data_IF_292004293151
#
_entry.id   IF_292004293151
#
_cell.length_a   1.000
_cell.length_b   1.000
_cell.length_c   1.000
_cell.angle_alpha   90.00
_cell.angle_beta   90.00
_cell.angle_gamma   90.00
#
_symmetry.space_group_name_H-M   'P 1'
#
loop_
_entity.id
_entity.type
_entity.pdbx_description
1 polymer ?
#
# COMPACT_ATOMS: atom_id res chain seq x y z
N UNK A 1 32.13 17.41 7.31
CA UNK A 1 31.45 16.62 8.39
C UNK A 1 29.86 17.22 8.24
N UNK A 2 29.24 18.19 8.13
CA UNK A 2 28.10 18.93 7.18
C UNK A 2 27.45 17.65 6.44
N UNK A 3 28.29 17.54 5.45
CA UNK A 3 27.38 17.09 4.18
C UNK A 3 27.31 15.65 4.40
N UNK A 4 27.60 14.97 5.39
CA UNK A 4 27.39 13.54 6.21
C UNK A 4 25.87 13.55 7.18
N UNK A 5 26.06 14.58 7.88
CA UNK A 5 24.65 15.01 8.36
C UNK A 5 23.29 15.06 7.67
N UNK A 6 23.52 15.81 6.62
CA UNK A 6 22.83 16.02 5.26
C UNK A 6 22.28 14.83 4.70
N UNK A 7 23.23 14.02 4.49
CA UNK A 7 22.75 12.67 3.91
C UNK A 7 21.93 11.86 4.91
N UNK A 8 22.49 11.41 5.51
CA UNK A 8 22.01 10.99 6.82
C UNK A 8 20.15 11.15 7.18
N UNK A 9 20.06 12.75 6.85
CA UNK A 9 18.87 13.27 6.91
C UNK A 9 18.25 13.08 6.09
N UNK A 10 18.53 13.34 5.07
CA UNK A 10 17.44 13.40 3.90
C UNK A 10 17.48 11.39 3.60
N UNK A 11 18.49 10.14 3.60
CA UNK A 11 17.88 9.17 3.95
C UNK A 11 16.65 8.67 4.87
N UNK A 12 17.16 9.14 5.80
CA UNK A 12 15.74 9.47 6.51
C UNK A 12 14.67 9.65 6.34
N UNK A 13 14.73 10.60 5.80
CA UNK A 13 13.12 10.92 5.28
C UNK A 13 12.63 10.13 4.20
N UNK A 14 13.27 10.07 3.21
CA UNK A 14 13.13 8.71 2.29
C UNK A 14 12.61 7.39 2.87
N UNK A 15 13.26 7.18 3.72
CA UNK A 15 12.53 5.73 4.46
C UNK A 15 10.92 6.07 5.14
N UNK A 16 11.22 7.12 5.78
CA UNK A 16 10.34 7.47 6.84
C UNK A 16 8.90 7.82 6.25
N UNK A 17 9.20 8.57 4.99
CA UNK A 17 7.96 8.57 3.89
C UNK A 17 7.82 7.52 3.10
N UNK A 18 8.74 6.63 2.65
CA UNK A 18 8.08 4.98 1.79
C UNK A 18 7.32 4.73 3.01
N UNK A 19 7.47 4.60 4.34
CA UNK A 19 6.95 3.58 5.51
C UNK A 19 5.50 4.21 5.68
N UNK A 20 5.68 5.76 5.90
CA UNK A 20 4.35 6.11 6.51
C UNK A 20 3.47 6.66 5.52
N UNK A 21 3.42 6.85 4.27
CA UNK A 21 2.70 7.63 2.93
C UNK A 21 2.56 6.65 2.29
N UNK A 22 3.66 6.04 1.85
CA UNK A 22 3.23 4.99 0.81
C UNK A 22 2.61 3.66 1.34
N UNK A 23 3.15 2.97 2.80
CA UNK A 23 3.05 1.49 2.89
C UNK A 23 1.52 1.68 4.31
N UNK A 24 1.83 2.80 5.48
CA UNK A 24 0.81 3.08 6.34
C UNK A 24 -0.24 3.79 5.61
N UNK A 25 -0.24 4.92 5.15
CA UNK A 25 -1.51 5.45 4.73
C UNK A 25 -2.07 4.74 2.74
N UNK A 26 -1.07 4.99 1.81
CA UNK A 26 -1.62 4.45 0.54
C UNK A 26 -2.25 3.10 0.77
N UNK A 27 -0.84 2.18 1.32
CA UNK A 27 -1.08 0.64 1.16
C UNK A 27 -2.30 0.02 1.86
N UNK A 28 -2.66 0.82 3.13
CA UNK A 28 -3.88 1.03 3.71
C UNK A 28 -5.21 1.46 3.64
N UNK A 29 -5.21 2.77 3.40
CA UNK A 29 -6.21 3.09 3.50
C UNK A 29 -7.02 3.33 2.19
N UNK A 30 -6.09 3.15 0.68
CA UNK A 30 -6.89 3.23 -1.05
C UNK A 30 -7.56 2.03 -1.25
N UNK A 31 -7.14 0.46 -0.35
CA UNK A 31 -7.72 -0.17 -0.51
C UNK A 31 -8.82 -0.33 0.40
N UNK A 32 -8.82 -0.27 1.24
CA UNK A 32 -10.02 0.08 2.07
C UNK A 32 -11.49 1.40 1.24
N UNK A 33 -10.69 2.00 1.35
CA UNK A 33 -12.02 2.97 0.56
C UNK A 33 -12.23 2.70 -0.77
N UNK A 34 -11.62 2.13 -1.85
CA UNK A 34 -11.64 1.61 -2.85
C UNK A 34 -12.47 0.18 -3.18
N UNK A 35 -12.40 -0.61 -2.16
CA UNK A 35 -13.02 -1.82 -2.23
C UNK A 35 -14.56 -1.57 -1.18
N UNK A 36 -14.46 -0.49 -0.22
CA UNK A 36 -15.98 -0.28 0.21
C UNK A 36 -16.84 0.55 -0.94
N UNK A 37 -16.24 1.72 -1.50
CA UNK A 37 -16.89 2.06 -2.42
C UNK A 37 -17.79 0.85 -3.44
N UNK A 38 -16.73 0.14 -3.97
CA UNK A 38 -17.04 -0.48 -4.96
C UNK A 38 -18.54 -1.46 -4.57
N UNK A 39 -18.56 -2.45 -3.25
CA UNK A 39 -19.30 -3.00 -2.58
C UNK A 39 -20.44 -2.50 -2.62
N UNK A 40 -20.39 -0.87 -1.82
CA UNK A 40 -21.52 -0.13 -1.95
C UNK A 40 -22.12 0.13 -2.82
N UNK A 41 -21.94 0.43 -4.36
CA UNK A 41 -22.40 0.88 -5.40
C UNK A 41 -22.80 -0.56 -6.28
N UNK A 42 -22.49 -1.57 -6.04
CA UNK A 42 -23.12 -2.49 -6.37
C UNK A 42 -24.14 -3.24 -5.80
N UNK A 43 -23.85 -2.62 -4.47
CA UNK A 43 -25.46 -3.27 -3.45
C UNK A 43 -26.39 -1.97 -3.51
N UNK A 44 -26.57 -1.08 -4.23
CA UNK A 44 -27.37 -0.28 -4.21
C UNK A 44 -27.78 -0.16 -5.81
N UNK A 45 -27.44 -0.77 -6.69
CA UNK A 45 -27.40 -0.44 -8.16
C UNK A 45 -27.96 -1.92 -8.52
N UNK A 46 -28.32 -3.02 -7.51
CA UNK A 46 -28.71 -3.97 -7.79
C UNK A 46 -27.85 -5.20 -8.77
N UNK A 47 -26.98 -4.84 -9.28
CA UNK A 47 -26.32 -5.56 -10.35
C UNK A 47 -25.88 -6.39 -9.86
N UNK A 48 -25.19 -6.72 -8.38
CA UNK A 48 -24.60 -7.67 -8.09
C UNK A 48 -26.11 -9.17 -8.00
N UNK A 49 -27.37 -9.08 -8.37
CA UNK A 49 -28.11 -9.86 -8.61
C UNK A 49 -28.21 -10.11 -10.27
N UNK A 50 -27.89 -9.63 -11.06
CA UNK A 50 -27.83 -9.91 -12.50
C UNK A 50 -26.66 -10.40 -12.74
N UNK A 51 -25.65 -9.78 -12.00
CA UNK A 51 -24.40 -11.00 -12.31
C UNK A 51 -24.17 -12.40 -11.38
N UNK A 52 -24.94 -12.60 -10.79
CA UNK A 52 -25.33 -13.76 -10.34
C UNK A 52 -25.58 -14.58 -10.48
N UNK A 53 -27.03 -13.55 -11.83
CA UNK A 53 -27.92 -15.06 -12.65
C UNK A 53 -27.25 -15.18 -14.16
N UNK A 54 -25.67 -15.37 -14.20
CA UNK A 54 -24.62 -15.36 -15.46
C UNK A 54 -24.21 -16.35 -15.01
N UNK A 55 -24.29 -17.86 -16.18
CA UNK A 55 -22.78 -18.93 -15.51
C UNK A 55 -21.81 -18.20 -15.48
N UNK A 56 -21.15 -17.22 -14.67
CA UNK A 56 -19.70 -17.31 -14.32
C UNK A 56 -19.43 -17.17 -13.28
N UNK A 57 -18.32 -18.29 -13.25
CA UNK A 57 -17.42 -18.73 -11.68
C UNK A 57 -17.27 -17.17 -10.71
N UNK A 58 -17.97 -17.61 -9.70
CA UNK A 58 -18.06 -16.99 -8.69
C UNK A 58 -16.00 -15.88 -8.52
N UNK A 59 -15.63 -16.85 -8.68
CA UNK A 59 -14.14 -17.01 -8.23
C UNK A 59 -13.08 -16.15 -9.59
N UNK A 60 -13.68 -16.33 -10.84
CA UNK A 60 -12.93 -15.34 -12.14
C UNK A 60 -13.67 -14.33 -11.70
N UNK A 61 -15.06 -13.81 -11.48
CA UNK A 61 -15.26 -12.26 -11.34
C UNK A 61 -14.86 -11.64 -9.81
N UNK A 62 -14.10 -12.55 -8.55
CA UNK A 62 -13.48 -11.77 -7.79
C UNK A 62 -12.03 -11.77 -8.30
N UNK A 63 -11.41 -12.66 -9.20
CA UNK A 63 -9.96 -12.93 -9.89
C UNK A 63 -10.09 -11.18 -10.84
N UNK A 64 -10.70 -11.07 -11.69
CA UNK A 64 -10.92 -10.14 -12.64
C UNK A 64 -11.00 -8.71 -11.68
N UNK A 65 -11.83 -8.83 -10.71
CA UNK A 65 -11.83 -7.60 -10.49
C UNK A 65 -10.38 -6.90 -9.28
N UNK A 66 -10.04 -7.97 -8.75
CA UNK A 66 -8.83 -7.88 -7.83
C UNK A 66 -7.66 -7.52 -8.69
N UNK A 67 -7.62 -8.29 -10.33
CA UNK A 67 -6.89 -7.38 -11.55
C UNK A 67 -6.55 -6.14 -11.85
N UNK A 68 -8.33 -5.65 -12.05
CA UNK A 68 -8.13 -4.83 -13.10
C UNK A 68 -8.16 -3.18 -11.51
N UNK A 69 -8.59 -3.47 -10.25
CA UNK A 69 -8.26 -2.75 -9.27
C UNK A 69 -6.65 -3.25 -9.28
N UNK A 70 -5.97 -3.83 -9.45
CA UNK A 70 -4.01 -3.34 -8.75
C UNK A 70 -4.01 -3.03 -10.05
N UNK A 71 -3.94 -3.26 -11.10
CA UNK A 71 -3.74 -2.65 -12.73
C UNK A 71 -3.90 -0.78 -12.34
N UNK A 72 -5.42 -0.32 -11.67
CA UNK A 72 -5.33 1.18 -11.46
C UNK A 72 -4.24 1.75 -10.42
N UNK A 73 -4.20 0.75 -9.65
CA UNK A 73 -3.75 1.64 -8.56
C UNK A 73 -1.93 1.05 -8.14
N UNK A 74 -1.65 -0.09 -9.23
CA UNK A 74 -0.07 0.14 -9.25
C UNK A 74 0.21 0.94 -10.36
N UNK A 75 -0.27 1.47 -11.15
CA UNK A 75 0.18 2.57 -12.37
C UNK A 75 0.01 3.96 -11.56
N UNK A 76 -0.87 4.48 -10.12
CA UNK A 76 -0.88 5.35 -9.31
C UNK A 76 0.10 5.72 -8.39
N UNK A 77 0.36 4.37 -8.07
CA UNK A 77 1.81 4.48 -6.84
C UNK A 77 3.13 4.43 -7.56
N UNK A 78 2.95 3.67 -8.86
CA UNK A 78 4.50 4.11 -9.67
C UNK A 78 4.83 5.49 -10.30
N UNK A 79 3.24 6.15 -10.76
CA UNK A 79 3.77 7.73 -10.75
C UNK A 79 4.05 8.71 -9.77
N UNK A 80 3.30 8.06 -8.70
CA UNK A 80 3.42 8.73 -7.57
C UNK A 80 5.06 8.58 -6.76
N UNK A 81 5.26 7.90 -6.76
CA UNK A 81 6.99 6.90 -6.49
C UNK A 81 7.84 7.85 -7.38
N UNK A 82 7.61 7.96 -8.71
CA UNK A 82 8.34 8.29 -9.94
C UNK A 82 8.91 10.22 -9.40
N UNK A 83 7.33 11.18 -9.11
CA UNK A 83 7.40 12.13 -8.69
C UNK A 83 7.97 12.71 -7.32
N UNK A 84 7.99 11.30 -6.60
CA UNK A 84 8.59 11.37 -5.37
C UNK A 84 10.18 11.92 -5.41
N UNK A 85 10.39 10.56 -5.99
CA UNK A 85 11.92 10.37 -6.77
C UNK A 85 12.43 11.77 -7.26
N UNK A 86 12.01 11.99 -8.21
CA UNK A 86 12.54 13.66 -8.63
C UNK A 86 12.69 14.51 -7.85
N UNK A 87 11.37 14.61 -6.94
CA UNK A 87 11.58 15.71 -5.67
C UNK A 87 12.96 15.84 -4.90
N UNK A 88 13.12 14.38 -4.88
CA UNK A 88 14.09 14.01 -3.46
C UNK A 88 15.52 14.13 -4.11
N UNK A 89 15.23 13.87 -5.60
CA UNK A 89 17.03 14.00 -6.47
C UNK A 89 17.22 15.30 -6.81
N UNK A 90 16.03 16.43 -6.85
CA UNK A 90 16.78 17.73 -6.75
C UNK A 90 16.97 18.24 -5.48
N UNK A 91 15.83 18.08 -4.70
CA UNK A 91 16.10 18.66 -3.17
C UNK A 91 17.28 18.24 -2.51
N UNK A 92 17.96 16.72 -2.63
CA UNK A 92 18.67 16.05 -1.99
C UNK A 92 20.01 16.97 -1.55
N UNK A 93 20.90 16.23 -0.37
CA UNK A 93 22.50 17.47 -0.35
C UNK A 93 22.85 16.64 -1.37
N UNK A 94 24.01 17.75 -1.82
CA UNK A 94 25.20 17.14 -2.96
C UNK A 94 25.79 18.12 -3.84
N UNK A 95 26.45 17.78 -4.12
CA UNK A 95 26.73 18.70 -5.54
C UNK A 95 26.55 18.32 -7.28
N UNK A 96 25.41 17.42 -7.09
CA UNK A 96 25.48 17.05 -8.60
C UNK A 96 23.92 17.74 -8.20
N UNK A 97 23.19 18.19 -9.42
CA UNK A 97 21.95 18.68 -10.18
C UNK A 97 20.68 17.35 -9.80
N UNK A 98 20.71 16.33 -9.78
CA UNK A 98 20.11 14.86 -10.05
C UNK A 98 21.18 13.77 -9.14
N UNK A 99 20.51 13.74 -7.81
CA UNK A 99 20.94 12.20 -7.73
C UNK A 99 19.89 11.03 -8.26
N UNK A 100 20.70 9.92 -9.19
CA UNK A 100 20.35 8.97 -10.02
C UNK A 100 20.24 7.73 -8.64
N UNK A 101 20.87 8.00 -7.51
CA UNK A 101 20.83 6.93 -6.27
C UNK A 101 19.44 7.03 -5.80
N UNK A 102 18.34 7.63 -6.16
CA UNK A 102 17.76 7.56 -5.11
C UNK A 102 16.61 6.88 -5.93
N UNK A 103 16.51 7.09 -7.01
CA UNK A 103 15.52 6.08 -7.89
C UNK A 103 15.05 4.84 -7.46
N UNK A 104 16.28 3.57 -7.77
CA UNK A 104 16.27 2.71 -7.11
C UNK A 104 15.37 2.33 -5.54
N UNK A 105 15.57 3.18 -4.85
CA UNK A 105 14.98 3.22 -3.71
C UNK A 105 13.67 3.54 -3.46
N UNK A 106 13.09 4.95 -4.51
CA UNK A 106 11.59 5.48 -4.64
C UNK A 106 10.94 3.65 -5.34
N UNK A 107 11.79 2.98 -6.27
CA UNK A 107 11.12 1.93 -7.72
C UNK A 107 10.86 0.65 -6.20
N UNK A 108 11.91 0.18 -5.18
CA UNK A 108 11.27 -0.46 -4.07
C UNK A 108 10.59 -0.06 -3.09
N UNK A 109 10.15 1.25 -2.90
CA UNK A 109 9.30 1.54 -2.09
C UNK A 109 7.82 1.35 -3.19
N UNK A 110 7.79 2.10 -3.95
CA UNK A 110 7.10 1.11 -4.91
C UNK A 110 6.29 -0.23 -4.98
N UNK A 111 7.50 -0.70 -5.64
CA UNK A 111 7.21 -2.08 -5.50
C UNK A 111 6.74 -2.83 -4.64
N UNK A 112 7.14 -2.79 -3.43
CA UNK A 112 6.27 -3.17 -1.87
C UNK A 112 5.38 -2.26 -1.25
N UNK A 113 4.89 -1.35 -2.18
CA UNK A 113 3.85 -1.04 -1.69
C UNK A 113 2.65 -1.37 -2.27
N UNK A 114 2.62 -1.72 -4.43
CA UNK A 114 1.85 -2.68 -4.86
C UNK A 114 1.91 -3.86 -4.09
N UNK A 115 2.71 -4.64 -3.71
CA UNK A 115 2.75 -6.10 -2.65
C UNK A 115 1.53 -5.68 -1.58
N UNK A 116 1.53 -4.68 -0.46
CA UNK A 116 1.27 -4.70 0.07
C UNK A 116 -0.39 -4.17 -0.33
N UNK A 117 -0.50 -3.56 -1.26
CA UNK A 117 -2.60 -3.25 -2.27
C UNK A 117 -2.54 -4.16 -2.40
N UNK A 118 -1.90 -5.32 -3.04
CA UNK A 118 -2.09 -6.50 -3.80
C UNK A 118 -2.90 -7.66 -2.47
N UNK A 119 -1.98 -7.60 -1.37
CA UNK A 119 -2.50 -8.06 -0.01
C UNK A 119 -3.69 -7.54 0.34
N UNK A 120 -4.25 -6.28 0.50
CA UNK A 120 -5.34 -5.42 1.08
C UNK A 120 -6.34 -5.75 0.10
N UNK A 121 -6.23 -5.07 -1.30
CA UNK A 121 -6.86 -5.08 -2.05
C UNK A 121 -7.87 -6.77 -2.25
N UNK A 122 -6.95 -7.65 -1.85
CA UNK A 122 -7.82 -9.06 -2.81
C UNK A 122 -8.83 -9.65 -1.37
N UNK A 123 -8.29 -9.11 0.26
CA UNK A 123 -8.76 -9.19 1.61
C UNK A 123 -10.39 -8.20 1.24
N UNK A 124 -9.96 -7.20 1.59
CA UNK A 124 -11.13 -6.11 1.94
C UNK A 124 -11.93 -6.29 0.74
N UNK A 125 -11.63 -6.57 -0.99
CA UNK A 125 -12.65 -7.16 -2.05
C UNK A 125 -13.34 -8.36 -1.52
N UNK A 126 -12.70 -9.44 -1.58
CA UNK A 126 -13.35 -10.63 -1.32
C UNK A 126 -14.35 -10.54 0.53
N UNK A 127 -13.70 -9.68 1.15
CA UNK A 127 -14.90 -9.58 2.22
C UNK A 127 -15.81 -9.24 1.79
N UNK A 128 -15.88 -7.63 1.12
CA UNK A 128 -17.05 -7.17 0.80
C UNK A 128 -17.91 -7.51 -0.22
N UNK A 129 -17.41 -8.57 -0.67
CA UNK A 129 -18.60 -9.72 -1.40
C UNK A 129 -18.73 -10.70 -1.00
N UNK A 130 -18.27 -11.22 0.29
CA UNK A 130 -18.98 -12.54 0.61
C UNK A 130 -19.92 -11.86 1.99
N UNK A 131 -19.70 -10.89 2.33
CA UNK A 131 -20.36 -10.18 3.06
C UNK A 131 -21.06 -9.42 3.00
N UNK A 132 -21.70 -8.73 2.12
CA UNK A 132 -21.97 -7.98 1.64
C UNK A 132 -23.25 -6.87 2.44
N UNK A 133 -23.63 -7.05 3.76
CA UNK A 133 -23.88 -6.57 5.11
C UNK A 133 -23.63 -5.93 5.82
N UNK A 134 -22.00 -7.39 6.13
CA UNK A 134 -21.25 -6.50 7.72
C UNK A 134 -20.06 -6.41 6.95
N UNK A 135 -19.41 -6.79 5.84
CA UNK A 135 -17.79 -6.36 5.27
C UNK A 135 -17.77 -5.25 5.26
N UNK A 136 -18.85 -4.32 5.30
CA UNK A 136 -18.10 -2.36 5.51
C UNK A 136 -17.41 -2.37 6.98
N UNK A 137 -18.43 -3.35 7.88
CA UNK A 137 -17.79 -3.25 9.19
C UNK A 137 -16.57 -4.00 9.66
N UNK A 138 -16.69 -4.87 9.24
CA UNK A 138 -14.99 -6.12 9.53
C UNK A 138 -14.19 -5.27 8.48
N UNK A 139 -14.22 -4.79 7.41
CA UNK A 139 -13.26 -4.55 6.54
C UNK A 139 -12.64 -2.63 7.49
N UNK A 140 -13.58 -2.14 8.11
CA UNK A 140 -13.17 -1.11 9.03
C UNK A 140 -12.67 -1.47 10.04
N UNK A 141 -12.96 -2.48 10.90
CA UNK A 141 -12.13 -3.22 11.78
C UNK A 141 -11.09 -3.80 11.79
N UNK A 142 -10.43 -4.55 10.61
CA UNK A 142 -9.31 -5.06 9.73
C UNK A 142 -8.53 -3.50 9.88
N UNK A 143 -9.28 -3.02 9.27
CA UNK A 143 -8.19 -1.72 8.89
C UNK A 143 -7.57 -1.03 10.00
N UNK A 144 -8.68 -0.59 11.14
CA UNK A 144 -8.17 -0.21 12.24
C UNK A 144 -6.87 -0.56 13.29
N UNK A 145 -7.23 -1.94 13.19
CA UNK A 145 -6.18 -2.75 13.61
C UNK A 145 -4.60 -3.11 12.66
N UNK A 146 -4.74 -3.01 11.66
CA UNK A 146 -4.04 -3.41 11.05
C UNK A 146 -2.85 -2.07 10.85
N UNK A 147 -3.85 -0.81 11.16
CA UNK A 147 -3.60 0.36 11.34
C UNK A 147 -2.68 0.87 12.75
N UNK A 148 -2.91 0.53 13.31
CA UNK A 148 -2.31 0.05 15.23
C UNK A 148 -1.41 -0.55 14.98
N UNK A 149 -0.88 -1.81 14.64
CA UNK A 149 -0.02 -3.06 14.57
C UNK A 149 1.06 -2.08 13.51
N UNK A 150 1.02 -1.77 12.50
CA UNK A 150 1.80 -0.53 11.44
C UNK A 150 2.34 0.22 12.45
N UNK A 151 1.73 1.08 12.86
CA UNK A 151 2.05 1.98 13.80
C UNK A 151 3.12 1.39 15.09
N UNK A 152 2.34 0.07 15.72
CA UNK A 152 3.06 -0.39 16.37
C UNK A 152 4.85 -0.72 15.99
N UNK A 153 5.18 -1.17 15.12
CA UNK A 153 6.20 -1.59 14.18
C UNK A 153 7.10 -0.62 13.95
N UNK A 154 6.26 0.60 14.17
CA UNK A 154 7.47 1.78 13.71
C UNK A 154 7.77 1.96 15.45
N UNK A 155 7.31 1.85 16.22
CA UNK A 155 7.94 2.36 17.69
C UNK A 155 8.46 1.19 18.29
N UNK A 156 8.32 0.23 17.95
CA UNK A 156 8.56 -1.70 18.28
C UNK A 156 8.79 -2.50 17.19
N UNK A 157 9.94 -2.73 16.77
CA UNK A 157 9.86 -3.18 15.69
C UNK A 157 9.78 -4.47 15.82
N UNK A 158 10.47 -5.42 17.38
CA UNK A 158 10.38 -6.68 17.54
C UNK A 158 9.52 -7.38 18.34
N UNK A 159 8.41 -6.61 18.07
CA UNK A 159 6.88 -6.86 18.89
C UNK A 159 6.44 -8.42 18.32
N UNK A 160 6.13 -8.93 18.52
CA UNK A 160 5.79 -10.39 17.97
C UNK A 160 4.06 -10.47 17.82
N UNK A 161 3.47 -9.75 18.45
CA UNK A 161 2.14 -9.31 18.52
C UNK A 161 1.63 -8.48 16.46
N UNK A 162 2.69 -7.73 16.57
CA UNK A 162 2.73 -6.81 15.12
C UNK A 162 3.21 -7.76 13.93
N UNK A 163 4.04 -8.85 14.08
CA UNK A 163 3.94 -9.82 12.64
C UNK A 163 2.84 -10.50 12.10
N UNK A 164 1.42 -10.64 12.55
CA UNK A 164 0.49 -10.88 12.48
C UNK A 164 -0.31 -10.19 11.75
N UNK A 165 0.72 -9.00 11.11
CA UNK A 165 -0.25 -7.90 10.40
C UNK A 165 0.61 -7.94 9.25
N UNK A 166 0.01 -7.64 8.00
CA UNK A 166 0.08 -7.12 6.77
C UNK A 166 1.36 -5.94 6.61
N UNK A 167 0.98 -5.18 7.59
CA UNK A 167 1.51 -3.95 7.72
C UNK A 167 2.91 -3.72 7.87
N UNK A 168 3.02 -4.98 9.06
CA UNK A 168 4.46 -4.80 9.89
C UNK A 168 5.55 -5.79 8.80
N UNK A 169 5.14 -6.30 7.86
CA UNK A 169 5.94 -7.04 6.72
C UNK A 169 5.86 -6.33 5.97
N UNK A 170 5.25 -5.35 5.43
CA UNK A 170 5.63 -4.45 4.43
C UNK A 170 6.43 -3.21 4.89
N UNK A 171 6.29 -3.06 6.09
CA UNK A 171 7.58 -2.05 6.57
C UNK A 171 8.98 -2.44 6.94
N UNK A 172 8.78 -4.05 6.78
CA UNK A 172 10.03 -4.60 7.14
C UNK A 172 10.93 -4.64 5.69
N UNK A 173 9.91 -4.79 4.54
CA UNK A 173 10.56 -5.14 3.37
C UNK A 173 10.89 -3.79 2.54
N UNK A 174 10.18 -2.67 3.26
CA UNK A 174 10.87 -1.40 2.88
C UNK A 174 12.44 -1.65 3.24
N UNK A 175 12.47 -1.83 4.91
CA UNK A 175 14.16 -1.85 5.56
C UNK A 175 15.50 -2.84 4.73
N UNK A 176 14.78 -3.79 4.75
CA UNK A 176 15.71 -5.01 3.44
C UNK A 176 16.15 -4.09 2.06
N UNK A 177 15.25 -3.14 1.22
CA UNK A 177 15.32 -3.04 0.10
C UNK A 177 16.35 -1.68 0.25
N UNK A 178 16.03 -0.52 1.40
CA UNK A 178 16.73 0.29 1.47
C UNK A 178 18.43 -0.41 1.89
N UNK A 179 18.42 -1.17 2.41
CA UNK A 179 20.16 -2.30 2.92
C UNK A 179 20.42 -2.68 1.63
N UNK A 180 19.28 -3.06 0.74
CA UNK A 180 20.51 -3.59 -0.74
C UNK A 180 20.45 -2.58 -1.57
N UNK A 181 20.24 -1.59 -1.63
CA UNK A 181 20.70 -0.33 -2.38
C UNK A 181 21.99 0.90 -1.64
#
# INVERSE_FOLDING_TARGET
>A
DENYVGEAGHRTFVIATGKIAFVLLLGLFLPLFLSLGLVRDETERGTLHYLLSKPIHRGEFIFYRVLGYLAVVSVFVLILSLVMALITSVIGPGDSFVRLGDFPVWLGIAFTTILVLAAYGSLFNTIGLLLPKYGVYLCIIIGVWEFAMGFTTLISPGSSVASLSVSHWGLQLIDSVVLAS
#
